data_IF_915366465178
#
_entry.id   IF_915366465178
#
_cell.length_a   1.000
_cell.length_b   1.000
_cell.length_c   1.000
_cell.angle_alpha   90.00
_cell.angle_beta   90.00
_cell.angle_gamma   90.00
#
_symmetry.space_group_name_H-M   'P 1'
#
loop_
_entity.id
_entity.type
_entity.pdbx_description
1 polymer ?
#
# COMPACT_ATOMS: atom_id res chain seq x y z
N UNK A 1 3.98 23.59 -5.13
CA UNK A 1 4.24 22.34 -4.93
C UNK A 1 2.83 21.74 -5.25
N UNK A 2 3.36 20.66 -6.41
CA UNK A 2 1.85 19.30 -6.60
C UNK A 2 1.76 18.52 -5.31
N UNK A 3 0.77 18.19 -5.01
CA UNK A 3 0.29 17.32 -4.25
C UNK A 3 -0.32 16.25 -4.49
N UNK A 4 0.24 15.00 -4.50
CA UNK A 4 -0.11 13.84 -4.61
C UNK A 4 -0.30 12.90 -3.12
N UNK A 5 -1.74 12.65 -2.99
CA UNK A 5 -2.64 11.05 -2.39
C UNK A 5 -2.49 9.97 -2.77
N UNK A 6 -1.89 8.95 -2.18
CA UNK A 6 -2.00 7.66 -2.74
C UNK A 6 -2.66 6.76 -1.85
N UNK A 7 -3.51 5.60 -2.07
CA UNK A 7 -4.08 4.71 -1.00
C UNK A 7 -3.67 3.50 -1.99
N UNK A 8 -2.82 2.95 -0.81
CA UNK A 8 -2.65 1.60 -1.01
C UNK A 8 -3.58 0.44 -0.32
N UNK A 9 -4.64 -0.21 -0.98
CA UNK A 9 -5.69 -1.34 -0.15
C UNK A 9 -4.60 -2.81 -0.80
N UNK A 10 -4.56 -3.37 0.48
CA UNK A 10 -3.87 -4.59 0.91
C UNK A 10 -5.07 -5.64 0.97
N UNK A 11 -4.64 -6.96 0.34
CA UNK A 11 -5.12 -7.81 0.48
C UNK A 11 -4.66 -9.12 1.79
N UNK A 12 -4.77 -9.32 2.61
CA UNK A 12 -4.95 -9.70 3.77
C UNK A 12 -5.42 -11.10 4.21
N UNK A 13 -5.66 -11.71 3.08
CA UNK A 13 -6.32 -12.78 3.16
C UNK A 13 -5.27 -13.90 4.06
N UNK A 14 -5.64 -15.54 3.69
CA UNK A 14 -4.65 -15.93 4.68
C UNK A 14 -3.79 -16.96 3.61
N UNK A 15 -3.93 -16.60 2.15
CA UNK A 15 -2.97 -16.92 0.88
C UNK A 15 -2.11 -15.30 0.46
N UNK A 16 -2.21 -14.40 1.15
CA UNK A 16 -1.34 -13.94 1.18
C UNK A 16 -0.68 -13.47 2.17
N UNK A 17 -0.15 -14.03 3.03
CA UNK A 17 0.38 -14.10 4.18
C UNK A 17 2.54 -14.50 3.45
N UNK A 18 2.55 -15.04 2.61
CA UNK A 18 3.79 -15.50 2.11
C UNK A 18 4.64 -13.97 1.51
N UNK A 19 3.19 -13.51 0.96
CA UNK A 19 3.42 -12.35 0.27
C UNK A 19 3.78 -10.58 0.81
N UNK A 20 2.69 -10.58 2.01
CA UNK A 20 2.72 -9.40 2.68
C UNK A 20 4.35 -8.25 3.12
N UNK A 21 5.07 -9.34 3.33
CA UNK A 21 6.79 -8.45 2.88
C UNK A 21 7.12 -8.02 1.43
N UNK A 22 6.95 -8.81 0.42
CA UNK A 22 6.85 -8.26 -0.95
C UNK A 22 5.57 -6.94 -1.44
N UNK A 23 4.67 -7.26 -0.83
CA UNK A 23 3.70 -5.89 -1.13
C UNK A 23 4.47 -4.75 -0.30
N UNK A 24 4.83 -4.76 1.32
CA UNK A 24 5.18 -3.81 1.77
C UNK A 24 6.82 -2.96 1.36
N UNK A 25 7.42 -3.74 0.58
CA UNK A 25 8.54 -3.40 -0.19
C UNK A 25 8.47 -2.71 -1.65
N UNK A 26 7.11 -3.33 -1.98
CA UNK A 26 6.82 -2.96 -3.43
C UNK A 26 6.06 -1.51 -2.83
N UNK A 27 5.44 -1.39 -2.02
CA UNK A 27 4.94 -0.11 -1.61
C UNK A 27 5.71 1.00 -1.34
N UNK A 28 6.87 0.89 -0.24
CA UNK A 28 7.52 1.68 -0.33
C UNK A 28 8.76 2.20 -1.29
N UNK A 29 8.85 0.93 -2.05
CA UNK A 29 9.96 1.53 -4.00
C UNK A 29 9.02 2.46 -4.05
N UNK A 30 7.53 2.16 -4.78
CA UNK A 30 6.87 3.25 -5.42
C UNK A 30 6.51 4.34 -4.80
N UNK A 31 6.55 4.81 -3.63
CA UNK A 31 6.98 5.92 -3.16
C UNK A 31 8.25 6.68 -3.26
N UNK A 32 9.23 6.19 -3.06
CA UNK A 32 10.02 6.76 -3.09
C UNK A 32 10.79 6.79 -4.89
N UNK A 33 10.26 6.32 -5.28
CA UNK A 33 10.35 6.15 -7.14
C UNK A 33 9.78 7.89 -7.03
N UNK A 34 8.61 8.06 -6.49
CA UNK A 34 7.50 9.28 -7.03
C UNK A 34 8.59 10.15 -6.35
N UNK A 35 9.24 10.40 -4.83
CA UNK A 35 9.58 11.37 -4.35
C UNK A 35 10.54 11.86 -4.84
N UNK A 36 11.47 10.68 -5.84
CA UNK A 36 12.58 11.13 -6.56
C UNK A 36 12.38 11.68 -7.70
N UNK A 37 11.43 11.53 -8.52
CA UNK A 37 11.10 11.38 -10.00
C UNK A 37 9.85 12.91 -9.99
N UNK A 38 9.36 13.02 -9.12
CA UNK A 38 8.08 14.38 -9.45
C UNK A 38 8.45 15.53 -8.71
N UNK A 39 9.03 15.65 -8.00
CA UNK A 39 9.02 16.85 -6.79
C UNK A 39 7.84 17.15 -6.35
N UNK A 40 7.26 16.02 -5.87
CA UNK A 40 6.17 16.64 -5.50
C UNK A 40 5.94 16.35 -3.93
N UNK A 41 4.60 16.76 -2.91
CA UNK A 41 4.21 16.73 -1.67
C UNK A 41 3.67 15.62 -1.55
N UNK A 42 3.86 14.28 -1.25
CA UNK A 42 2.85 13.14 -0.99
C UNK A 42 2.84 12.77 -0.36
N UNK A 43 1.61 12.49 0.50
CA UNK A 43 0.58 11.53 1.50
C UNK A 43 0.58 10.25 0.87
N UNK A 44 0.45 9.45 1.65
CA UNK A 44 -0.06 7.78 1.48
C UNK A 44 -1.10 7.14 2.71
N UNK A 45 -1.80 6.46 2.41
CA UNK A 45 -2.14 5.65 3.47
C UNK A 45 -2.59 3.91 3.22
N UNK A 46 -2.38 3.28 4.15
CA UNK A 46 -2.52 1.64 3.49
C UNK A 46 -3.66 1.47 4.23
N UNK A 47 -4.78 0.34 3.28
CA UNK A 47 -5.87 0.23 4.13
C UNK A 47 -5.54 -1.56 3.72
N UNK A 48 -5.80 -2.17 4.68
CA UNK A 48 -5.73 -3.84 4.77
C UNK A 48 -7.27 -3.99 4.86
N UNK A 49 -7.75 -5.27 3.83
CA UNK A 49 -8.86 -5.55 3.87
C UNK A 49 -8.38 -7.31 3.73
N UNK A 50 -9.99 -8.04 4.31
CA UNK A 50 -9.56 -9.13 5.03
C UNK A 50 -10.76 -10.10 4.86
N UNK A 51 -10.87 -11.65 4.48
CA UNK A 51 -12.30 -12.25 4.81
C UNK A 51 -13.72 -11.45 5.57
N UNK A 52 -14.87 -11.42 5.31
CA UNK A 52 -15.56 -11.10 6.26
C UNK A 52 -15.15 -12.08 7.42
N UNK A 53 -15.70 -11.90 8.58
CA UNK A 53 -15.89 -11.67 10.06
C UNK A 53 -16.64 -13.56 9.72
N UNK A 54 -16.21 -14.49 10.60
CA UNK A 54 -17.20 -15.92 10.36
C UNK A 54 -18.38 -15.52 10.79
N UNK A 55 -19.61 -15.29 9.97
CA UNK A 55 -21.09 -15.46 10.27
C UNK A 55 -21.37 -16.68 11.20
N UNK A 56 -21.01 -16.78 12.08
CA UNK A 56 -21.57 -18.14 13.18
C UNK A 56 -21.07 -17.57 14.46
#
# INVERSE_FOLDING_TARGET
MTELDLVFLCDTTGSMGSYLNAAQQSIEKIINTIIQSEKCDVRFALVEYKDHPPQD
#
